data_IF_861337968807
#
_entry.id   IF_861337968807
#
_cell.length_a   1.000
_cell.length_b   1.000
_cell.length_c   1.000
_cell.angle_alpha   90.00
_cell.angle_beta   90.00
_cell.angle_gamma   90.00
#
_symmetry.space_group_name_H-M   'P 1'
#
loop_
_entity.id
_entity.type
_entity.pdbx_description
1 polymer ?
#
# COMPACT_ATOMS: atom_id res chain seq x y z
N UNK A 1 -21.09 37.37 -31.15
CA UNK A 1 -19.79 37.41 -30.84
C UNK A 1 -19.54 36.72 -29.36
N UNK A 2 -20.17 36.38 -28.37
CA UNK A 2 -20.34 35.63 -27.21
C UNK A 2 -20.26 34.23 -27.32
N UNK A 3 -20.62 33.77 -28.67
CA UNK A 3 -20.66 32.24 -28.72
C UNK A 3 -19.29 31.20 -28.51
N UNK A 4 -18.27 32.03 -29.12
CA UNK A 4 -17.10 31.03 -29.01
C UNK A 4 -16.46 31.03 -27.93
N UNK A 5 -16.57 32.34 -26.93
CA UNK A 5 -16.15 32.25 -25.40
C UNK A 5 -17.44 31.31 -24.94
N UNK A 6 -18.68 31.29 -24.81
CA UNK A 6 -19.69 30.34 -23.85
C UNK A 6 -18.91 28.73 -24.68
N UNK A 7 -18.85 28.66 -25.99
CA UNK A 7 -17.76 27.29 -25.81
C UNK A 7 -17.06 26.72 -25.69
N UNK A 8 -16.01 27.47 -25.49
CA UNK A 8 -14.57 27.58 -24.56
C UNK A 8 -15.13 27.09 -23.28
N UNK A 9 -15.76 28.16 -22.32
CA UNK A 9 -16.29 27.94 -21.22
C UNK A 9 -16.76 26.28 -20.84
N UNK A 10 -17.58 26.21 -21.78
CA UNK A 10 -18.34 24.58 -22.05
C UNK A 10 -17.66 23.94 -22.18
N UNK A 11 -16.43 23.90 -22.93
CA UNK A 11 -15.33 22.65 -23.11
C UNK A 11 -14.53 22.73 -21.83
N UNK A 12 -14.13 24.24 -20.88
CA UNK A 12 -12.75 24.02 -20.07
C UNK A 12 -13.66 23.61 -18.84
N UNK A 13 -15.31 23.52 -18.55
CA UNK A 13 -15.92 22.97 -17.94
C UNK A 13 -16.12 21.15 -17.73
N UNK A 14 -16.49 20.75 -18.87
CA UNK A 14 -16.02 19.35 -19.32
C UNK A 14 -14.51 19.26 -18.75
N UNK A 15 -13.39 19.49 -19.24
CA UNK A 15 -12.23 19.01 -19.10
C UNK A 15 -11.96 19.18 -17.41
N UNK A 16 -12.22 20.29 -16.55
CA UNK A 16 -12.31 20.25 -15.11
C UNK A 16 -13.17 18.93 -15.00
N UNK A 17 -14.24 18.58 -15.35
CA UNK A 17 -15.32 17.58 -14.38
C UNK A 17 -14.66 16.19 -15.17
N UNK A 18 -13.96 16.49 -16.10
CA UNK A 18 -13.05 14.83 -16.33
C UNK A 18 -11.79 14.61 -15.81
N UNK A 19 -11.16 15.66 -15.12
CA UNK A 19 -10.25 15.19 -14.27
C UNK A 19 -10.72 15.40 -12.90
N UNK A 20 -12.32 15.73 -12.37
CA UNK A 20 -12.36 14.88 -11.04
C UNK A 20 -12.91 13.54 -11.60
N UNK A 21 -13.58 12.75 -12.34
CA UNK A 21 -13.64 11.57 -13.13
C UNK A 21 -12.54 10.73 -12.88
N UNK A 22 -10.99 11.46 -13.32
CA UNK A 22 -10.17 10.33 -13.12
C UNK A 22 -10.22 9.79 -12.00
N UNK A 23 -10.40 7.94 -11.94
CA UNK A 23 -10.12 7.10 -10.37
C UNK A 23 -8.56 7.99 -10.06
N UNK A 24 -8.36 8.07 -8.85
CA UNK A 24 -7.04 8.36 -8.05
C UNK A 24 -6.72 6.67 -7.90
N UNK A 25 -5.97 6.23 -8.79
CA UNK A 25 -5.26 4.98 -7.65
C UNK A 25 -4.95 5.12 -6.48
N UNK A 26 -5.84 5.29 -5.50
CA UNK A 26 -5.74 5.16 -3.68
C UNK A 26 -4.73 3.66 -3.69
N UNK A 27 -3.50 3.28 -3.97
CA UNK A 27 -3.03 2.34 -3.23
C UNK A 27 -3.25 1.97 -1.85
N UNK A 28 -4.47 0.80 -2.18
CA UNK A 28 -4.65 0.31 -0.59
C UNK A 28 -3.52 -0.60 -0.31
N UNK A 29 -3.32 -1.04 0.97
CA UNK A 29 -2.29 -2.06 1.20
C UNK A 29 -3.49 -3.21 2.05
N UNK A 30 -3.87 -3.72 1.33
CA UNK A 30 -4.62 -4.85 1.89
C UNK A 30 -3.81 -6.53 2.12
N UNK A 31 -3.75 -6.89 3.00
CA UNK A 31 -2.51 -7.99 3.12
C UNK A 31 -3.11 -9.05 3.32
N UNK A 32 -2.53 -10.21 3.37
CA UNK A 32 -3.25 -11.97 3.79
C UNK A 32 -1.73 -11.99 3.74
N UNK A 33 -2.29 -13.07 4.89
CA UNK A 33 -1.04 -14.16 4.91
C UNK A 33 -1.34 -15.52 4.41
N UNK A 34 -0.57 -16.12 4.09
CA UNK A 34 -0.85 -17.19 3.12
C UNK A 34 0.02 -17.84 3.64
N UNK A 35 -0.57 -19.81 3.92
CA UNK A 35 -0.21 -20.59 4.55
C UNK A 35 1.05 -20.99 3.79
N UNK A 36 1.55 -21.29 2.37
CA UNK A 36 2.81 -21.88 2.12
C UNK A 36 3.10 -20.52 1.14
N UNK A 37 4.53 -20.62 1.33
CA UNK A 37 5.55 -19.79 0.64
C UNK A 37 5.33 -19.74 -0.86
N UNK A 38 4.84 -20.95 -1.98
CA UNK A 38 4.71 -20.52 -3.01
C UNK A 38 3.04 -20.03 -3.25
N UNK A 39 2.13 -19.56 -2.54
CA UNK A 39 1.58 -18.86 -2.92
C UNK A 39 1.74 -17.36 -2.46
N UNK A 40 2.76 -17.15 -2.14
CA UNK A 40 2.95 -15.51 -1.84
C UNK A 40 3.57 -14.56 -2.50
N UNK A 41 3.24 -13.33 -2.24
CA UNK A 41 4.04 -12.58 -3.38
C UNK A 41 5.14 -12.24 -3.13
N UNK A 42 5.59 -11.88 -1.48
CA UNK A 42 6.70 -11.25 -0.90
C UNK A 42 6.93 -12.31 0.64
N UNK A 43 7.54 -12.85 0.79
CA UNK A 43 8.79 -13.52 1.81
C UNK A 43 8.45 -12.03 2.63
N UNK A 44 8.35 -12.75 3.95
CA UNK A 44 8.49 -11.54 5.11
C UNK A 44 9.01 -11.82 6.22
N UNK A 45 10.10 -11.40 6.57
CA UNK A 45 10.47 -11.48 8.36
C UNK A 45 10.16 -10.82 9.20
N UNK A 46 9.70 -11.03 10.15
CA UNK A 46 9.19 -9.66 11.47
C UNK A 46 10.79 -9.64 12.36
N UNK A 47 11.52 -8.55 12.22
CA UNK A 47 12.45 -8.19 13.09
C UNK A 47 11.92 -7.78 14.45
N UNK A 48 12.54 -7.93 15.44
CA UNK A 48 12.80 -7.50 17.15
C UNK A 48 12.74 -6.31 16.71
N UNK A 49 13.54 -5.68 16.20
CA UNK A 49 13.88 -4.17 16.15
C UNK A 49 13.55 -3.65 15.14
N UNK A 50 13.08 -2.17 15.25
CA UNK A 50 12.96 -1.34 14.19
C UNK A 50 14.07 -0.87 13.13
N UNK A 51 15.04 -0.80 13.89
CA UNK A 51 16.54 -0.59 13.15
C UNK A 51 17.43 -1.45 12.40
N UNK A 52 16.62 -2.74 12.53
CA UNK A 52 16.99 -3.91 11.40
C UNK A 52 15.75 -4.20 10.49
N UNK A 53 14.51 -3.38 10.64
CA UNK A 53 13.71 -3.40 9.49
C UNK A 53 13.80 -2.90 8.09
N UNK A 54 13.53 -3.37 7.20
CA UNK A 54 13.41 -2.46 5.97
C UNK A 54 12.02 -1.32 6.01
N UNK A 55 11.19 -2.25 6.42
CA UNK A 55 9.74 -0.94 6.57
C UNK A 55 9.12 -1.45 8.00
N UNK A 56 9.00 -0.36 8.63
CA UNK A 56 7.77 -0.07 9.40
C UNK A 56 6.70 -0.46 9.35
N UNK A 57 5.83 -1.46 10.48
CA UNK A 57 4.57 -1.68 9.65
C UNK A 57 3.85 -1.78 10.80
N UNK A 58 2.86 -0.40 10.67
CA UNK A 58 1.49 -0.12 11.54
C UNK A 58 0.38 -1.60 11.03
N UNK A 59 -0.58 -1.52 11.71
CA UNK A 59 -1.79 -2.71 11.67
C UNK A 59 -2.79 -1.13 11.87
N UNK A 60 -3.52 -1.28 10.38
CA UNK A 60 -4.46 -0.21 10.84
C UNK A 60 -6.18 -1.21 11.04
N UNK A 61 -6.57 -0.57 11.97
CA UNK A 61 -8.33 -1.46 11.95
C UNK A 61 -9.35 -1.48 11.07
N UNK A 62 -9.01 -0.39 10.30
CA UNK A 62 -9.88 -0.11 9.04
C UNK A 62 -9.75 -0.04 7.50
N UNK A 63 -9.73 -0.53 6.67
CA UNK A 63 -9.73 -0.83 5.27
C UNK A 63 -9.00 0.57 4.84
N UNK A 64 -10.28 1.79 5.24
CA UNK A 64 -9.78 2.86 5.07
C UNK A 64 -8.65 3.98 5.29
N UNK A 65 -7.94 3.45 5.88
CA UNK A 65 -6.62 3.77 7.03
C UNK A 65 -5.28 3.09 6.01
N UNK A 66 -5.83 2.32 5.49
CA UNK A 66 -4.48 1.09 4.77
C UNK A 66 -4.54 1.75 3.31
N UNK A 67 -4.23 2.95 3.40
CA UNK A 67 -3.94 3.97 2.07
C UNK A 67 -2.41 4.42 1.76
N UNK A 68 -1.69 4.29 0.41
CA UNK A 68 -0.48 4.54 0.48
C UNK A 68 0.10 3.51 0.74
N UNK A 69 1.76 3.41 0.33
CA UNK A 69 2.48 2.37 0.57
C UNK A 69 3.83 3.19 1.86
N UNK A 70 3.28 3.19 2.96
CA UNK A 70 3.99 3.95 4.06
C UNK A 70 4.08 3.22 5.06
N UNK A 71 3.62 1.42 4.87
CA UNK A 71 3.42 0.64 5.93
C UNK A 71 2.52 0.68 6.72
N UNK A 72 1.45 1.17 6.59
CA UNK A 72 0.12 1.04 7.25
C UNK A 72 -0.80 -0.17 6.63
N UNK A 73 -0.92 -1.34 6.82
CA UNK A 73 -1.80 -2.81 6.75
C UNK A 73 -2.89 -2.63 7.40
N UNK A 74 -3.60 -3.02 6.02
CA UNK A 74 -4.77 -3.90 6.83
C UNK A 74 -5.08 -5.36 6.26
N UNK A 75 -5.16 -6.24 7.30
CA UNK A 75 -4.95 -7.60 7.25
C UNK A 75 -6.47 -8.06 6.83
N UNK A 76 -7.00 -8.79 5.42
CA UNK A 76 -7.62 -9.34 5.23
C UNK A 76 -8.29 -11.16 5.62
N UNK A 77 -9.47 -10.96 6.05
CA UNK A 77 -9.73 -12.79 6.36
C UNK A 77 -9.85 -13.18 5.00
N UNK A 78 -10.03 -12.96 4.27
CA UNK A 78 -10.11 -13.88 2.63
C UNK A 78 -8.77 -13.35 1.53
N UNK A 79 -8.08 -14.44 1.10
CA UNK A 79 -7.28 -14.08 -0.10
C UNK A 79 -7.80 -13.24 -1.28
N UNK A 80 -8.91 -13.22 -2.07
CA UNK A 80 -9.47 -12.61 -2.78
C UNK A 80 -9.29 -11.57 -2.70
N UNK A 81 -9.18 -10.86 -1.36
CA UNK A 81 -9.69 -9.12 -1.18
C UNK A 81 -7.97 -8.97 -0.77
N UNK A 82 -7.43 -9.54 -0.94
CA UNK A 82 -5.62 -8.76 -0.53
C UNK A 82 -4.75 -7.84 -2.05
N UNK A 83 -4.36 -6.92 -1.68
CA UNK A 83 -3.67 -6.63 -3.05
C UNK A 83 -2.35 -7.23 -2.93
N UNK A 84 -1.99 -7.28 -1.63
CA UNK A 84 -0.55 -8.53 -1.69
C UNK A 84 -0.83 -9.42 -0.80
N UNK A 85 -0.33 -10.67 -1.01
CA UNK A 85 -0.21 -11.59 -0.18
C UNK A 85 1.39 -12.35 0.33
N UNK A 86 1.66 -12.36 1.29
CA UNK A 86 2.46 -12.91 2.32
C UNK A 86 2.66 -13.78 2.72
N UNK A 87 3.95 -14.49 2.84
CA UNK A 87 4.32 -15.54 3.70
C UNK A 87 5.52 -15.03 4.57
N UNK A 88 4.78 -15.32 6.13
CA UNK A 88 6.01 -15.20 7.09
C UNK A 88 7.21 -16.03 7.58
N UNK A 89 8.47 -15.85 7.23
CA UNK A 89 9.35 -16.47 7.05
C UNK A 89 9.57 -16.56 8.82
N UNK A 90 10.85 -17.31 9.12
CA UNK A 90 11.32 -17.75 10.13
C UNK A 90 12.99 -17.03 10.52
N UNK A 91 13.54 -16.76 9.17
CA UNK A 91 14.70 -16.63 9.27
C UNK A 91 14.91 -15.24 8.30
N UNK A 92 15.67 -14.40 8.72
CA UNK A 92 15.55 -13.02 7.68
C UNK A 92 16.64 -13.40 6.67
N UNK A 93 17.45 -14.34 6.48
CA UNK A 93 18.11 -14.67 5.59
C UNK A 93 17.14 -15.53 4.24
N UNK A 94 15.81 -15.74 4.46
CA UNK A 94 14.71 -16.22 3.82
C UNK A 94 13.90 -15.55 3.26
N UNK A 95 13.96 -14.07 3.75
CA UNK A 95 12.93 -13.34 3.37
C UNK A 95 13.28 -12.48 2.05
N UNK A 96 12.15 -11.79 1.39
CA UNK A 96 12.57 -10.46 0.67
C UNK A 96 12.14 -9.18 0.91
N UNK A 97 11.63 -8.78 2.50
CA UNK A 97 11.32 -7.63 2.89
C UNK A 97 11.33 -8.48 4.64
N UNK A 98 12.36 -7.42 5.59
CA UNK A 98 12.20 -7.42 6.82
C UNK A 98 10.97 -6.35 7.33
N UNK A 99 10.45 -6.58 8.01
CA UNK A 99 9.22 -5.53 8.69
C UNK A 99 9.12 -5.47 10.38
N UNK A 100 9.09 -4.05 10.71
CA UNK A 100 8.66 -4.17 12.19
C UNK A 100 7.48 -3.68 12.68
N UNK A 101 6.72 -4.61 13.69
CA UNK A 101 5.36 -3.75 13.77
C UNK A 101 5.96 -3.08 14.75
N UNK A 102 5.30 -1.60 14.53
CA UNK A 102 5.05 -0.41 15.39
C UNK A 102 3.70 -0.41 16.16
N UNK A 103 4.03 0.27 17.23
CA UNK A 103 2.68 0.79 17.96
C UNK A 103 1.90 1.88 18.09
N UNK A 104 2.69 2.92 16.88
CA UNK A 104 2.08 4.13 16.60
C UNK A 104 2.33 4.12 14.82
N UNK A 105 1.07 4.84 14.35
CA UNK A 105 0.94 4.84 13.40
C UNK A 105 2.31 6.02 12.62
N UNK A 106 2.58 7.17 13.44
CA UNK A 106 3.40 7.92 13.12
C UNK A 106 5.03 7.50 12.63
N UNK A 107 4.65 6.13 13.49
CA UNK A 107 6.62 5.47 13.05
C UNK A 107 6.13 4.36 11.93
N UNK A 108 5.16 4.43 11.52
CA UNK A 108 5.25 3.95 10.29
C UNK A 108 6.09 4.24 8.48
N UNK A 109 6.48 3.63 7.87
CA UNK A 109 7.08 3.93 7.23
C UNK A 109 8.42 3.24 6.77
N UNK A 110 8.85 3.39 5.69
CA UNK A 110 9.89 2.75 5.07
C UNK A 110 11.45 3.47 5.55
N UNK A 111 12.57 2.25 6.06
CA UNK A 111 13.70 2.84 6.09
C UNK A 111 14.32 2.25 5.42
N UNK A 112 14.50 1.51 4.47
CA UNK A 112 15.05 0.79 3.05
C UNK A 112 14.16 1.03 1.75
N UNK A 113 14.32 2.29 1.61
CA UNK A 113 13.92 2.66 0.13
C UNK A 113 14.01 1.88 -1.54
N UNK A 114 15.07 1.32 -1.13
CA UNK A 114 15.18 0.59 -2.31
C UNK A 114 14.44 -0.72 -2.46
N UNK A 115 13.39 -1.01 -1.99
CA UNK A 115 12.74 -1.92 -1.31
C UNK A 115 10.92 -1.73 -1.73
N UNK A 116 10.88 -0.34 -1.70
CA UNK A 116 9.47 0.27 -1.89
C UNK A 116 9.00 -1.02 -2.96
N UNK A 117 9.42 -1.25 -4.27
CA UNK A 117 8.91 -1.76 -5.26
C UNK A 117 8.45 -3.16 -4.80
N UNK A 118 8.25 -3.55 -4.00
CA UNK A 118 8.12 -4.89 -3.55
C UNK A 118 6.48 -4.76 -3.24
N UNK A 119 5.81 -3.68 -3.12
CA UNK A 119 4.96 -3.70 -1.94
C UNK A 119 3.88 -2.28 -3.23
N UNK A 120 4.21 -2.29 -4.56
CA UNK A 120 3.66 -1.60 -5.23
C UNK A 120 2.66 -2.92 -6.08
#
# INVERSE_FOLDING_TARGET
>A
MNTIFDVIFKMMRILIAFLFLTPFCVFSQKIFSVKYSSQADIKVFVTKYSSQADLNVFKVKYQSQAFGNEGKWFFVKYQSQADKKIYFVDYASQSDLKIYFTKYSSQSGWRNKEKVHLLY
#
